data_IF_970525870579
#
_entry.id   IF_970525870579
#
_cell.length_a   1.000
_cell.length_b   1.000
_cell.length_c   1.000
_cell.angle_alpha   90.00
_cell.angle_beta   90.00
_cell.angle_gamma   90.00
#
_symmetry.space_group_name_H-M   'P 1'
#
loop_
_entity.id
_entity.type
_entity.pdbx_description
1 polymer ?
#
# COMPACT_ATOMS: atom_id res chain seq x y z
N UNK A 1 -46.31 39.51 -15.23
CA UNK A 1 -45.95 38.42 -14.49
C UNK A 1 -45.78 37.62 -14.65
N UNK A 2 -44.20 37.29 -14.93
CA UNK A 2 -43.61 35.92 -15.45
C UNK A 2 -43.30 35.49 -14.10
N UNK A 3 -43.63 34.37 -14.14
CA UNK A 3 -43.90 32.70 -13.18
C UNK A 3 -42.30 32.43 -13.29
N UNK A 4 -41.27 32.17 -11.98
CA UNK A 4 -40.19 31.59 -11.81
C UNK A 4 -40.26 30.58 -12.21
N UNK A 5 -39.44 29.85 -13.21
CA UNK A 5 -38.99 28.36 -13.21
C UNK A 5 -38.48 27.93 -12.26
N UNK A 6 -39.10 27.09 -11.67
CA UNK A 6 -38.56 25.61 -11.23
C UNK A 6 -37.56 25.20 -12.02
N UNK A 7 -36.25 25.03 -10.67
CA UNK A 7 -34.78 24.74 -11.90
C UNK A 7 -35.03 22.89 -11.09
N UNK A 8 -35.44 22.17 -12.07
CA UNK A 8 -35.24 20.84 -11.10
C UNK A 8 -34.33 20.60 -11.54
N UNK A 9 -33.29 20.75 -10.22
CA UNK A 9 -32.45 19.86 -10.12
C UNK A 9 -32.56 17.92 -10.33
N UNK A 10 -32.69 17.71 -11.29
CA UNK A 10 -32.23 16.22 -11.99
C UNK A 10 -31.25 15.31 -10.56
N UNK A 11 -32.34 14.94 -9.56
CA UNK A 11 -31.48 14.17 -8.69
C UNK A 11 -31.17 12.59 -9.53
N UNK A 12 -29.91 12.91 -10.08
CA UNK A 12 -29.06 11.76 -10.89
C UNK A 12 -29.02 10.57 -9.32
N UNK A 13 -29.34 9.24 -9.89
CA UNK A 13 -29.06 8.26 -8.77
C UNK A 13 -27.67 7.99 -8.80
N UNK A 14 -27.20 8.13 -7.61
CA UNK A 14 -25.67 8.37 -7.64
C UNK A 14 -26.13 6.79 -6.73
N UNK A 15 -25.37 5.65 -7.77
CA UNK A 15 -25.20 4.82 -7.67
C UNK A 15 -24.18 4.78 -6.15
N UNK A 16 -24.87 4.09 -5.41
CA UNK A 16 -24.18 3.39 -3.98
C UNK A 16 -22.53 2.69 -4.56
N UNK A 17 -21.38 3.39 -4.89
CA UNK A 17 -20.60 1.96 -4.56
C UNK A 17 -20.49 0.87 -3.50
N UNK A 18 -20.36 -0.14 -4.25
CA UNK A 18 -20.46 -1.50 -3.58
C UNK A 18 -18.89 -1.81 -2.08
N UNK A 19 -18.37 -1.39 -3.01
CA UNK A 19 -17.20 -1.98 -2.34
C UNK A 19 -17.21 -0.07 -1.40
N UNK A 20 -16.75 0.33 -0.74
CA UNK A 20 -16.46 1.50 -0.02
C UNK A 20 -15.07 1.81 0.54
N UNK A 21 -14.36 0.62 0.84
CA UNK A 21 -13.30 0.50 0.91
C UNK A 21 -12.25 -0.27 0.50
N UNK A 22 -11.23 -0.23 0.42
CA UNK A 22 -9.93 -1.26 0.51
C UNK A 22 -9.72 -2.10 1.90
N UNK A 23 -9.48 -3.67 1.56
CA UNK A 23 -9.57 -3.90 3.08
C UNK A 23 -8.27 -4.82 3.06
N UNK A 24 -8.13 -5.47 2.39
CA UNK A 24 -6.68 -6.39 2.56
C UNK A 24 -6.13 -6.97 1.51
N UNK A 25 -4.54 -7.16 1.07
CA UNK A 25 -4.19 -8.21 0.10
C UNK A 25 -3.50 -9.67 1.07
N UNK A 26 -4.05 -10.72 0.40
CA UNK A 26 -3.61 -11.89 0.87
C UNK A 26 -2.31 -12.61 0.02
N UNK A 27 -1.34 -12.95 0.71
CA UNK A 27 0.24 -12.99 0.63
C UNK A 27 0.25 -14.76 0.55
N UNK A 28 0.42 -15.91 -0.14
CA UNK A 28 0.25 -17.03 0.29
C UNK A 28 2.02 -17.67 -0.19
N UNK A 29 2.59 -17.50 1.44
CA UNK A 29 4.47 -17.70 1.78
C UNK A 29 4.76 -19.40 1.98
N UNK A 30 5.92 -19.65 1.36
CA UNK A 30 6.57 -20.61 2.13
C UNK A 30 7.57 -20.19 2.89
N UNK A 31 7.64 -18.96 2.87
CA UNK A 31 8.94 -17.91 3.69
C UNK A 31 7.91 -17.42 4.99
N UNK A 32 6.92 -17.92 5.67
CA UNK A 32 6.11 -16.93 7.07
C UNK A 32 7.20 -16.20 7.35
N UNK A 33 8.38 -16.28 8.27
CA UNK A 33 8.79 -15.85 9.13
C UNK A 33 9.64 -14.17 8.27
N UNK A 34 10.21 -14.78 7.35
CA UNK A 34 11.49 -13.59 6.54
C UNK A 34 10.28 -12.90 5.53
N UNK A 35 8.70 -13.45 5.31
CA UNK A 35 7.99 -12.35 5.10
C UNK A 35 7.70 -11.54 6.38
N UNK A 36 7.23 -12.01 7.35
CA UNK A 36 6.89 -10.97 8.54
C UNK A 36 8.01 -10.21 8.41
N UNK A 37 8.93 -10.41 8.76
CA UNK A 37 10.30 -9.81 9.16
C UNK A 37 10.67 -8.40 8.14
N UNK A 38 10.53 -9.25 6.77
CA UNK A 38 10.21 -7.87 5.54
C UNK A 38 9.04 -7.25 5.88
N UNK A 39 8.04 -7.06 5.99
CA UNK A 39 7.10 -5.93 6.15
C UNK A 39 6.82 -5.35 7.57
N UNK A 40 7.22 -6.28 8.60
CA UNK A 40 8.11 -5.43 10.09
C UNK A 40 9.13 -4.32 9.41
N UNK A 41 10.14 -4.45 9.10
CA UNK A 41 11.23 -3.31 9.10
C UNK A 41 11.00 -2.10 7.62
N UNK A 42 9.46 -2.04 7.23
CA UNK A 42 8.32 -1.04 6.69
C UNK A 42 7.42 -0.83 7.58
N UNK A 43 7.73 -1.64 8.97
CA UNK A 43 6.35 -0.67 9.94
C UNK A 43 5.39 -1.96 9.86
N UNK A 44 5.16 -2.46 9.18
CA UNK A 44 3.89 -3.13 9.98
C UNK A 44 3.69 -4.27 11.10
N UNK A 45 3.15 -4.16 11.32
CA UNK A 45 3.32 -4.80 13.04
C UNK A 45 2.54 -6.08 12.96
N UNK A 46 3.13 -7.30 12.92
CA UNK A 46 2.32 -8.56 13.31
C UNK A 46 1.01 -8.61 14.36
N UNK A 47 -0.46 -8.80 14.50
CA UNK A 47 -0.85 -8.44 14.93
C UNK A 47 -1.85 -9.32 15.67
N UNK A 48 -2.99 -9.67 16.57
CA UNK A 48 -4.33 -10.70 16.19
C UNK A 48 -4.43 -11.22 14.96
N UNK A 49 -4.37 -12.37 15.02
CA UNK A 49 -5.16 -13.11 14.09
C UNK A 49 -6.30 -13.97 14.77
N UNK A 50 -7.33 -13.98 14.05
CA UNK A 50 -8.34 -15.60 14.29
C UNK A 50 -7.80 -17.08 14.33
N UNK A 51 -8.02 -17.52 15.60
CA UNK A 51 -7.68 -19.26 15.52
C UNK A 51 -8.13 -20.12 14.32
N UNK A 52 -7.21 -20.45 13.18
CA UNK A 52 -7.18 -20.91 11.91
C UNK A 52 -6.68 -22.29 12.21
N UNK A 53 -7.00 -23.09 11.12
CA UNK A 53 -6.41 -24.43 11.24
C UNK A 53 -5.15 -24.75 10.36
N UNK A 54 -4.53 -23.29 9.88
CA UNK A 54 -3.49 -23.06 9.24
C UNK A 54 -2.97 -22.42 9.55
N UNK A 55 -1.23 -22.22 9.24
CA UNK A 55 -0.63 -21.15 9.54
C UNK A 55 -1.04 -20.08 8.73
N UNK A 56 -0.11 -18.55 9.72
CA UNK A 56 -0.02 -17.52 8.95
C UNK A 56 0.22 -16.40 9.91
N UNK A 57 -0.40 -14.77 9.42
CA UNK A 57 -0.03 -13.93 10.02
C UNK A 57 -0.86 -12.89 9.71
N UNK A 58 -1.32 -12.47 10.22
CA UNK A 58 -2.15 -10.46 9.98
C UNK A 58 -1.17 -9.59 10.32
N UNK A 59 -0.81 -8.65 9.40
CA UNK A 59 -0.17 -7.41 9.38
C UNK A 59 -0.98 -6.21 9.46
N UNK A 60 -0.45 -5.13 10.33
CA UNK A 60 -1.53 -4.13 10.63
C UNK A 60 -0.75 -2.84 10.33
N UNK A 61 -1.04 -1.53 9.52
CA UNK A 61 -0.12 -0.39 9.76
C UNK A 61 -0.53 0.21 10.82
N UNK A 62 -1.73 0.50 11.63
CA UNK A 62 -1.71 1.03 12.70
C UNK A 62 -2.14 0.11 14.26
N UNK A 63 -1.18 1.20 15.17
CA UNK A 63 -0.69 -0.14 17.05
C UNK A 63 -2.27 -0.19 17.42
N UNK A 64 -3.32 0.51 16.89
CA UNK A 64 -4.60 0.27 16.96
C UNK A 64 -5.50 -1.13 16.75
N UNK A 65 -4.60 -2.07 16.05
CA UNK A 65 -4.79 -2.90 15.09
C UNK A 65 -6.19 -2.67 14.69
N UNK A 66 -6.93 -1.93 14.15
CA UNK A 66 -8.20 -2.14 13.63
C UNK A 66 -8.43 -2.62 12.53
N UNK A 67 -7.33 -2.43 11.54
CA UNK A 67 -7.30 -3.00 10.36
C UNK A 67 -5.73 -3.90 9.70
N UNK A 68 -5.87 -5.19 9.29
CA UNK A 68 -5.08 -6.01 9.15
C UNK A 68 -5.09 -5.55 7.69
N UNK A 69 -4.22 -5.31 7.17
CA UNK A 69 -3.88 -4.55 5.18
C UNK A 69 -3.09 -5.87 5.13
N UNK A 70 -2.52 -6.60 5.58
CA UNK A 70 -1.71 -7.94 4.75
C UNK A 70 -2.15 -8.93 5.12
N UNK A 71 -2.96 -9.75 4.99
CA UNK A 71 -3.01 -11.60 5.65
C UNK A 71 -1.86 -12.44 4.57
N UNK A 72 -0.88 -13.35 5.53
CA UNK A 72 -0.19 -14.36 5.22
C UNK A 72 -0.47 -15.52 5.49
N UNK A 73 -0.82 -16.34 4.51
CA UNK A 73 -0.98 -17.53 4.94
C UNK A 73 0.18 -18.73 4.21
N UNK A 74 0.25 -19.78 5.35
CA UNK A 74 1.70 -20.15 4.85
C UNK A 74 1.63 -21.80 3.72
N UNK A 75 2.17 -21.54 2.85
CA UNK A 75 1.77 -22.37 2.07
C UNK A 75 2.92 -23.62 1.57
N UNK A 76 2.82 -24.95 1.39
CA UNK A 76 3.92 -25.71 0.96
C UNK A 76 4.90 -25.35 -0.60
N UNK A 77 6.60 -25.38 -0.16
CA UNK A 77 7.12 -24.83 -1.19
C UNK A 77 6.94 -25.82 -2.44
N UNK A 78 6.09 -26.67 -2.38
CA UNK A 78 6.16 -27.35 -3.67
C UNK A 78 4.63 -26.80 -4.20
N UNK A 79 3.76 -25.97 -3.88
CA UNK A 79 2.64 -24.94 -4.14
C UNK A 79 3.13 -24.12 -4.45
N UNK A 80 4.06 -23.01 -4.28
CA UNK A 80 4.65 -22.19 -4.35
C UNK A 80 4.54 -21.56 -5.57
N UNK A 81 4.21 -20.48 -6.26
CA UNK A 81 4.63 -19.40 -7.49
C UNK A 81 5.07 -18.72 -7.13
N UNK A 82 6.47 -18.16 -7.52
CA UNK A 82 7.00 -17.00 -7.25
C UNK A 82 6.58 -15.83 -8.14
N UNK A 83 6.23 -14.47 -7.55
CA UNK A 83 5.65 -13.35 -7.89
C UNK A 83 4.50 -13.00 -7.64
N UNK A 84 3.51 -11.92 -7.78
CA UNK A 84 2.23 -11.80 -8.21
C UNK A 84 1.32 -12.16 -9.15
N UNK A 85 1.93 -12.74 -10.06
CA UNK A 85 1.12 -12.79 -11.46
C UNK A 85 0.96 -11.67 -12.38
N UNK A 86 -0.53 -11.72 -12.36
CA UNK A 86 -1.08 -10.34 -13.33
C UNK A 86 -0.87 -9.25 -12.42
N UNK A 87 -1.22 -9.24 -10.96
CA UNK A 87 -0.69 -7.74 -10.13
C UNK A 87 0.52 -7.41 -10.16
N UNK A 88 1.11 -5.89 -10.72
CA UNK A 88 1.92 -5.75 -10.73
C UNK A 88 2.89 -5.52 -9.54
N UNK A 89 2.18 -4.68 -8.62
CA UNK A 89 2.47 -4.18 -7.32
C UNK A 89 1.56 -3.95 -6.20
N UNK A 90 1.71 -3.46 -4.72
CA UNK A 90 0.91 -3.04 -3.77
C UNK A 90 1.49 -1.88 -3.61
N UNK A 91 1.10 -0.75 -3.17
CA UNK A 91 1.54 0.46 -2.91
C UNK A 91 0.94 0.82 -1.18
N UNK A 92 1.82 1.18 -0.45
CA UNK A 92 1.74 1.64 0.57
C UNK A 92 2.29 3.44 0.59
N UNK A 93 1.50 3.87 1.26
CA UNK A 93 1.50 5.63 1.45
C UNK A 93 1.84 6.09 2.55
N UNK A 94 3.53 6.58 2.62
CA UNK A 94 4.14 7.32 3.63
C UNK A 94 4.32 8.73 3.63
N UNK A 95 4.78 9.00 5.06
CA UNK A 95 5.39 10.74 5.02
C UNK A 95 6.52 10.81 4.55
N UNK A 96 6.99 12.16 3.63
CA UNK A 96 7.96 12.58 3.04
C UNK A 96 9.09 12.39 3.96
N UNK A 97 8.81 12.46 5.10
CA UNK A 97 9.78 12.61 6.14
C UNK A 97 10.44 11.40 6.40
N UNK A 98 10.63 10.28 5.95
CA UNK A 98 10.68 9.43 6.54
C UNK A 98 11.71 8.53 5.14
N UNK A 99 11.35 9.23 4.25
CA UNK A 99 11.98 8.26 2.67
C UNK A 99 13.90 8.25 3.34
N UNK A 100 14.39 9.08 3.57
CA UNK A 100 15.85 8.87 3.78
C UNK A 100 15.93 7.93 4.99
N UNK A 101 15.24 7.92 5.95
CA UNK A 101 15.24 6.56 7.31
C UNK A 101 15.05 5.40 6.83
N UNK A 102 13.85 5.37 5.95
CA UNK A 102 13.50 4.27 5.19
C UNK A 102 14.75 3.95 3.89
N UNK A 103 15.64 4.40 3.53
CA UNK A 103 16.25 4.24 2.36
C UNK A 103 17.50 3.56 3.48
N UNK A 104 17.69 4.08 4.79
CA UNK A 104 19.10 3.96 5.35
C UNK A 104 18.43 2.23 6.19
N UNK A 105 17.42 2.04 6.45
CA UNK A 105 16.66 0.78 6.97
C UNK A 105 17.32 -0.32 5.78
N UNK A 106 16.84 0.30 4.53
CA UNK A 106 16.72 -1.13 3.38
C UNK A 106 18.37 -1.34 3.21
N UNK A 107 19.40 -0.25 2.97
CA UNK A 107 20.40 -0.31 3.16
C UNK A 107 21.22 -1.42 4.00
N UNK A 108 20.77 -0.92 5.03
CA UNK A 108 21.14 -1.77 6.33
C UNK A 108 20.79 -3.48 6.66
N UNK A 109 19.66 -3.82 5.63
CA UNK A 109 19.19 -4.85 5.71
C UNK A 109 19.61 -6.19 4.54
N UNK A 110 20.16 -4.89 3.52
CA UNK A 110 20.86 -4.97 2.46
C UNK A 110 19.73 -5.98 1.32
N UNK A 111 18.66 -5.03 1.37
CA UNK A 111 17.43 -4.83 0.60
C UNK A 111 17.57 -3.84 -0.37
N UNK A 112 17.47 -4.47 -1.79
CA UNK A 112 17.88 -3.69 -3.29
C UNK A 112 16.78 -2.89 -3.45
N UNK A 113 16.48 -1.44 -4.00
CA UNK A 113 15.87 -0.76 -3.68
C UNK A 113 15.82 0.46 -5.42
N UNK A 114 14.85 0.38 -6.22
CA UNK A 114 14.64 1.63 -7.50
C UNK A 114 14.05 2.62 -6.85
N UNK A 115 14.87 4.16 -6.81
CA UNK A 115 14.38 5.13 -6.38
C UNK A 115 13.75 5.85 -7.76
N UNK A 116 12.43 6.51 -7.42
CA UNK A 116 11.76 7.08 -8.55
C UNK A 116 11.45 8.56 -8.23
N UNK A 117 11.05 9.81 -8.78
CA UNK A 117 10.52 10.75 -8.55
C UNK A 117 9.23 11.09 -9.62
N UNK A 118 8.14 11.06 -8.93
CA UNK A 118 7.02 11.76 -9.89
C UNK A 118 6.76 13.36 -10.04
N UNK A 119 6.81 13.70 -10.69
CA UNK A 119 5.98 15.31 -10.35
C UNK A 119 4.42 15.27 -11.25
N UNK A 120 3.60 15.46 -9.77
CA UNK A 120 2.34 15.81 -9.96
C UNK A 120 1.69 16.68 -10.73
N UNK A 121 2.40 18.23 -10.71
CA UNK A 121 1.97 19.41 -11.17
C UNK A 121 2.89 19.96 -12.00
N UNK A 122 3.07 20.11 -13.06
CA UNK A 122 4.09 21.52 -13.35
C UNK A 122 3.26 22.52 -12.69
N UNK A 123 4.15 22.82 -12.18
CA UNK A 123 4.20 24.44 -11.36
C UNK A 123 3.60 25.48 -12.05
N UNK A 124 1.98 25.95 -11.96
CA UNK A 124 1.60 26.88 -12.79
C UNK A 124 2.51 28.06 -12.51
N UNK A 125 2.71 29.12 -13.37
CA UNK A 125 3.89 30.13 -13.62
C UNK A 125 3.82 30.86 -12.57
N UNK A 126 3.09 30.85 -11.39
CA UNK A 126 3.35 31.15 -9.77
C UNK A 126 4.01 30.83 -9.47
N UNK A 127 5.34 32.07 -9.51
CA UNK A 127 6.78 31.36 -9.08
C UNK A 127 6.83 31.13 -7.78
N UNK A 128 5.95 30.70 -7.04
CA UNK A 128 6.33 30.44 -5.43
C UNK A 128 6.07 28.96 -5.02
N UNK A 129 4.72 28.07 -5.58
CA UNK A 129 4.17 27.17 -5.12
C UNK A 129 5.72 25.74 -5.98
N UNK A 130 6.30 25.03 -4.91
CA UNK A 130 6.87 24.20 -5.20
C UNK A 130 6.03 22.71 -6.00
N UNK A 131 6.72 22.41 -7.08
CA UNK A 131 5.93 21.14 -7.74
C UNK A 131 5.34 20.27 -6.92
N UNK A 132 4.24 19.61 -6.49
CA UNK A 132 4.04 18.35 -6.03
C UNK A 132 4.79 17.05 -6.91
N UNK A 133 5.82 16.30 -5.84
CA UNK A 133 6.44 15.39 -6.21
C UNK A 133 5.69 14.34 -4.94
N UNK A 134 5.60 13.03 -6.05
CA UNK A 134 5.71 11.71 -4.76
C UNK A 134 7.02 11.16 -5.04
N UNK A 135 7.88 11.10 -4.37
CA UNK A 135 8.83 10.14 -4.00
C UNK A 135 8.87 8.60 -3.74
N UNK A 136 9.20 7.98 -4.62
CA UNK A 136 9.00 6.48 -4.52
C UNK A 136 9.96 5.23 -4.60
N UNK A 137 10.01 4.35 -3.57
CA UNK A 137 10.99 3.44 -3.18
C UNK A 137 9.69 2.15 -4.06
N UNK A 138 10.58 1.23 -5.20
CA UNK A 138 10.12 -0.08 -5.39
C UNK A 138 11.11 -1.16 -4.87
N UNK A 139 10.82 -2.30 -3.82
CA UNK A 139 11.25 -3.30 -3.33
C UNK A 139 10.71 -4.59 -3.75
N UNK A 140 11.62 -5.95 -3.25
CA UNK A 140 10.98 -6.72 -3.92
C UNK A 140 10.75 -7.94 -2.49
N UNK A 141 9.49 -8.48 -2.12
CA UNK A 141 9.25 -9.10 -1.04
C UNK A 141 10.10 -10.70 -1.12
N UNK A 142 10.05 -11.17 -0.32
CA UNK A 142 10.58 -12.96 -0.28
C UNK A 142 10.05 -13.67 -0.86
N UNK A 143 8.79 -13.33 -1.40
CA UNK A 143 7.79 -14.06 -2.22
C UNK A 143 7.88 -13.34 -3.60
N UNK A 144 8.81 -12.22 -3.89
CA UNK A 144 8.31 -11.93 -5.27
C UNK A 144 7.38 -10.72 -5.79
N UNK A 145 6.79 -10.80 -4.53
CA UNK A 145 5.60 -9.89 -4.76
C UNK A 145 6.39 -7.97 -4.68
N UNK A 146 6.08 -7.09 -5.36
CA UNK A 146 6.42 -6.09 -6.06
C UNK A 146 6.21 -4.92 -4.62
N UNK A 147 6.44 -4.28 -3.75
CA UNK A 147 5.62 -3.43 -3.39
C UNK A 147 6.64 -2.21 -3.30
N UNK A 148 5.58 -1.15 -3.50
CA UNK A 148 5.36 0.39 -3.75
C UNK A 148 5.39 1.09 -2.37
N UNK A 149 6.32 2.01 -2.25
CA UNK A 149 6.86 3.33 -1.13
C UNK A 149 6.24 4.42 -1.37
N UNK A 150 5.38 5.21 -0.98
CA UNK A 150 4.72 6.39 -1.93
C UNK A 150 4.92 7.68 -0.64
N UNK A 151 5.94 8.56 -1.14
CA UNK A 151 6.51 9.30 0.22
C UNK A 151 5.83 10.83 -0.72
N UNK A 152 4.79 11.15 0.48
CA UNK A 152 4.01 12.42 -0.47
C UNK A 152 3.39 12.91 0.91
N UNK A 153 3.54 14.71 0.83
CA UNK A 153 2.43 15.20 1.83
C UNK A 153 1.15 14.80 1.90
#
# INVERSE_FOLDING_TARGET
>A
MASPTENTIRKGNIMSCIATNFDHVNINTPYLQETINFYSLLGLIDGHRPDFNFNGSWLYLDPDYQTACVHLIEIDKDSFVKGSGTLDHIAFRCDVEQLTETQNKLDEAEISYKYNRVLLEEGNNEKSTPPKAIDQLFIVDPNGVQVELNFRE
#
